data_IF_856570559416
#
_entry.id   IF_856570559416
#
_cell.length_a   1.000
_cell.length_b   1.000
_cell.length_c   1.000
_cell.angle_alpha   90.00
_cell.angle_beta   90.00
_cell.angle_gamma   90.00
#
_symmetry.space_group_name_H-M   'P 1'
#
loop_
_entity.id
_entity.type
_entity.pdbx_description
1 polymer ?
#
# COMPACT_ATOMS: atom_id res chain seq x y z
N UNK A 1 6.49 -10.55 -10.30
CA UNK A 1 5.86 -9.67 -9.55
C UNK A 1 5.44 -9.42 -8.32
N UNK A 2 4.49 -10.57 -8.24
CA UNK A 2 3.45 -10.50 -7.25
C UNK A 2 4.04 -11.60 -6.07
N UNK A 3 5.52 -12.66 -6.49
CA UNK A 3 6.35 -12.99 -5.30
C UNK A 3 6.93 -12.25 -4.83
N UNK A 4 7.76 -11.41 -5.49
CA UNK A 4 8.97 -10.66 -5.19
C UNK A 4 8.01 -9.26 -4.14
N UNK A 5 7.18 -9.00 -4.46
CA UNK A 5 6.27 -8.01 -3.59
C UNK A 5 6.02 -9.26 -2.07
N UNK A 6 5.76 -10.06 -2.25
CA UNK A 6 5.16 -10.67 -1.18
C UNK A 6 6.23 -11.15 -0.09
N UNK A 7 7.65 -11.33 -1.01
CA UNK A 7 8.92 -11.32 -0.22
C UNK A 7 9.46 -10.19 0.49
N UNK A 8 9.47 -9.37 -0.45
CA UNK A 8 9.56 -7.76 0.24
C UNK A 8 9.11 -7.65 1.02
N UNK A 9 7.55 -7.69 1.07
CA UNK A 9 7.12 -6.84 2.48
C UNK A 9 7.24 -8.28 3.84
N UNK A 10 7.22 -9.48 3.47
CA UNK A 10 7.85 -10.55 4.68
C UNK A 10 9.24 -9.94 5.01
N UNK A 11 9.93 -9.88 4.14
CA UNK A 11 11.27 -9.62 5.06
C UNK A 11 11.55 -8.54 5.68
N UNK A 12 11.17 -7.29 4.82
CA UNK A 12 11.16 -5.89 5.42
C UNK A 12 10.12 -5.76 7.11
N UNK A 13 8.83 -6.22 6.90
CA UNK A 13 7.89 -5.76 7.93
C UNK A 13 7.60 -7.34 8.62
N UNK A 14 8.37 -8.44 8.36
CA UNK A 14 7.76 -9.54 8.86
C UNK A 14 6.24 -10.29 8.87
N UNK A 15 5.53 -9.69 7.58
CA UNK A 15 4.84 -10.45 7.06
C UNK A 15 3.88 -8.76 6.42
N UNK A 16 2.91 -9.54 5.76
CA UNK A 16 1.53 -8.92 5.11
C UNK A 16 0.20 -9.81 4.43
N UNK A 17 -0.57 -9.64 4.73
CA UNK A 17 -1.82 -10.06 4.41
C UNK A 17 -2.00 -9.40 2.96
N UNK A 18 -2.14 -9.88 1.81
CA UNK A 18 -2.85 -9.76 0.10
C UNK A 18 -4.04 -10.42 0.53
N UNK A 19 -5.25 -9.22 -0.51
CA UNK A 19 -6.50 -9.43 -0.85
C UNK A 19 -6.54 -9.05 -2.32
N UNK A 20 -6.19 -9.80 -3.48
CA UNK A 20 -6.63 -9.55 -4.81
C UNK A 20 -7.48 -9.94 -5.07
N UNK A 21 -7.80 -8.89 -6.45
CA UNK A 21 -8.72 -9.02 -7.38
C UNK A 21 -10.17 -8.57 -7.06
N UNK A 22 -10.16 -7.93 -5.64
CA UNK A 22 -10.98 -6.82 -4.94
C UNK A 22 -12.24 -5.81 -5.96
N UNK A 23 -13.46 -6.23 -5.71
CA UNK A 23 -13.95 -4.29 -6.80
C UNK A 23 -13.52 -3.45 -5.93
N UNK A 24 -12.83 -2.16 -6.59
CA UNK A 24 -12.45 -0.89 -6.57
C UNK A 24 -13.52 -0.65 -7.10
N UNK A 25 -13.78 0.76 -6.42
CA UNK A 25 -14.70 2.10 -6.95
C UNK A 25 -14.43 3.71 -6.26
N UNK A 26 -14.52 4.04 -7.65
CA UNK A 26 -13.12 5.34 -7.47
C UNK A 26 -13.97 6.80 -8.15
N UNK A 27 -13.73 7.51 -7.69
CA UNK A 27 -13.94 8.73 -8.60
C UNK A 27 -12.66 9.16 -9.11
N UNK A 28 -12.93 9.26 -10.69
CA UNK A 28 -11.92 9.86 -11.48
C UNK A 28 -11.64 11.16 -11.20
N UNK A 29 -10.84 11.71 -11.58
CA UNK A 29 -10.29 13.78 -11.68
C UNK A 29 -11.41 14.55 -12.48
N UNK A 30 -11.86 13.61 -13.26
CA UNK A 30 -12.98 14.27 -13.74
C UNK A 30 -14.69 13.80 -13.41
N UNK A 31 -14.28 13.62 -12.40
CA UNK A 31 -15.57 13.34 -11.66
C UNK A 31 -16.85 12.00 -11.86
N UNK A 32 -16.09 11.26 -12.74
CA UNK A 32 -16.79 10.02 -12.97
C UNK A 32 -16.24 8.98 -12.06
N UNK A 33 -17.06 7.81 -11.99
CA UNK A 33 -17.08 6.68 -11.38
C UNK A 33 -16.75 5.79 -12.21
N UNK A 34 -15.23 5.20 -11.51
CA UNK A 34 -14.51 3.61 -12.18
C UNK A 34 -14.42 2.80 -11.29
N UNK A 35 -14.63 1.64 -11.94
CA UNK A 35 -14.98 0.22 -11.29
C UNK A 35 -13.41 -0.23 -12.04
N UNK A 36 -12.86 -0.25 -10.82
CA UNK A 36 -11.47 -1.75 -11.27
C UNK A 36 -11.48 -2.52 -10.32
N UNK A 37 -10.52 -3.71 -11.15
CA UNK A 37 -9.96 -4.94 -9.82
C UNK A 37 -8.71 -3.72 -9.21
N UNK A 38 -8.59 -4.00 -7.82
CA UNK A 38 -7.16 -3.86 -7.04
C UNK A 38 -6.85 -5.09 -5.88
N UNK A 39 -5.79 -4.78 -5.74
CA UNK A 39 -5.16 -5.42 -4.62
C UNK A 39 -4.72 -5.40 -3.66
N UNK A 40 -5.22 -5.19 -2.16
CA UNK A 40 -5.19 -4.63 -1.22
C UNK A 40 -4.15 -5.41 -0.03
N UNK A 41 -3.36 -4.68 0.23
CA UNK A 41 -2.16 -4.90 0.86
C UNK A 41 -2.20 -4.49 2.65
N UNK A 42 -2.05 -5.56 3.33
CA UNK A 42 -1.88 -4.99 5.03
C UNK A 42 -0.53 -5.82 5.10
N UNK A 43 0.61 -4.66 5.91
CA UNK A 43 1.69 -4.87 6.45
C UNK A 43 1.75 -4.71 7.64
N UNK A 44 2.16 -4.96 8.51
CA UNK A 44 2.39 -4.17 10.05
C UNK A 44 4.32 -3.93 10.05
N UNK A 45 3.92 -2.60 10.00
CA UNK A 45 5.51 -2.27 9.25
C UNK A 45 6.03 -1.57 11.03
N UNK A 46 7.11 -2.04 11.86
CA UNK A 46 7.41 -1.79 13.44
C UNK A 46 7.95 -0.50 13.37
N UNK A 47 7.06 0.98 12.66
CA UNK A 47 7.14 1.77 12.75
C UNK A 47 6.58 2.88 13.82
N UNK A 48 7.04 3.43 14.66
CA UNK A 48 6.03 4.49 15.93
C UNK A 48 6.01 5.58 14.82
N UNK A 49 4.89 5.93 14.54
CA UNK A 49 4.53 7.47 13.90
C UNK A 49 5.14 8.82 14.02
N UNK A 50 5.31 8.60 15.26
CA UNK A 50 5.59 10.17 15.80
C UNK A 50 6.94 10.03 16.26
N UNK A 51 7.65 8.65 15.63
CA UNK A 51 9.45 8.98 15.83
C UNK A 51 10.00 8.75 14.39
N UNK A 52 9.04 8.38 13.65
CA UNK A 52 9.77 7.99 11.88
C UNK A 52 8.75 8.52 11.24
N UNK A 53 8.31 9.61 11.22
CA UNK A 53 7.27 10.32 10.68
C UNK A 53 7.79 10.70 8.84
N UNK A 54 9.35 11.37 9.10
CA UNK A 54 10.01 11.44 7.59
C UNK A 54 10.13 10.69 6.97
N UNK A 55 10.76 9.01 7.72
CA UNK A 55 11.34 8.05 7.11
C UNK A 55 9.93 7.13 6.45
N UNK A 56 8.97 7.13 7.25
CA UNK A 56 7.51 6.90 6.59
C UNK A 56 6.76 7.70 5.52
N UNK A 57 6.89 8.56 5.78
CA UNK A 57 6.67 9.49 4.30
C UNK A 57 7.62 9.26 3.00
N UNK A 58 8.96 9.19 3.27
CA UNK A 58 9.81 8.99 2.16
C UNK A 58 9.49 7.58 1.74
N UNK A 59 9.55 6.59 2.78
CA UNK A 59 9.29 5.47 2.37
C UNK A 59 7.70 5.08 1.39
N UNK A 60 6.59 6.09 2.02
CA UNK A 60 5.64 5.57 1.11
C UNK A 60 5.27 6.50 -0.27
N UNK A 61 6.44 7.59 -0.48
CA UNK A 61 6.90 7.91 -1.70
C UNK A 61 7.59 7.73 -2.90
N UNK A 62 8.38 6.30 -2.12
CA UNK A 62 9.15 5.51 -3.07
C UNK A 62 8.38 4.37 -3.67
N UNK A 63 7.23 4.03 -2.88
CA UNK A 63 6.29 3.07 -2.67
C UNK A 63 5.42 3.22 -3.69
N UNK A 64 5.10 4.33 -3.72
CA UNK A 64 4.07 4.64 -4.86
C UNK A 64 5.06 5.10 -6.05
N UNK A 65 5.95 5.32 -6.12
CA UNK A 65 6.73 5.53 -7.26
C UNK A 65 7.07 4.60 -8.10
N UNK A 66 7.35 3.20 -7.34
CA UNK A 66 8.06 1.83 -7.23
C UNK A 66 6.34 0.98 -8.48
N UNK A 67 5.15 1.51 -7.79
CA UNK A 67 4.05 0.94 -8.00
C UNK A 67 3.78 1.22 -8.96
N UNK A 68 3.83 2.60 -9.59
CA UNK A 68 3.56 3.47 -10.48
C UNK A 68 3.93 2.90 -11.97
N UNK A 69 5.82 2.69 -11.80
CA UNK A 69 6.21 2.05 -12.76
C UNK A 69 6.33 0.98 -12.62
N UNK A 70 5.45 0.02 -11.86
CA UNK A 70 5.83 -1.68 -11.97
C UNK A 70 3.98 -1.51 -12.57
N UNK A 71 3.12 -0.70 -12.45
CA UNK A 71 1.64 -0.85 -12.98
C UNK A 71 1.60 0.34 -13.82
N UNK A 72 0.50 -0.29 -14.57
CA UNK A 72 -0.17 0.70 -15.62
C UNK A 72 -1.89 1.41 -15.04
N UNK A 73 -1.54 1.28 -13.51
CA UNK A 73 -2.62 1.89 -12.57
C UNK A 73 -2.83 3.46 -12.90
N UNK A 74 -3.46 3.81 -12.89
CA UNK A 74 -4.18 5.29 -13.23
C UNK A 74 -3.88 6.08 -11.63
N UNK A 75 -4.44 4.94 -10.41
CA UNK A 75 -4.42 5.49 -9.16
C UNK A 75 -3.39 4.75 -8.22
N UNK A 76 -2.95 4.91 -7.62
CA UNK A 76 -2.43 4.17 -6.34
C UNK A 76 -2.97 4.79 -5.37
N UNK A 77 -3.41 4.36 -4.10
CA UNK A 77 -3.51 4.70 -2.99
C UNK A 77 -2.90 3.93 -1.86
N UNK A 78 -2.05 4.70 -1.18
CA UNK A 78 -1.10 4.45 -0.10
C UNK A 78 -1.65 4.88 1.16
N UNK A 79 -2.14 3.73 2.36
CA UNK A 79 -2.54 4.47 3.59
C UNK A 79 -1.32 3.84 4.76
N UNK A 80 -1.39 4.53 5.69
CA UNK A 80 -0.29 4.15 7.03
C UNK A 80 -1.42 4.68 7.98
N UNK A 81 -1.46 3.49 8.86
CA UNK A 81 -2.55 3.80 10.35
C UNK A 81 -1.66 3.01 11.40
N UNK A 82 -1.27 3.79 12.18
CA UNK A 82 -1.11 3.19 13.77
C UNK A 82 -2.10 1.83 13.68
N UNK A 83 -1.00 0.85 14.59
CA UNK A 83 -2.31 -0.18 14.57
C UNK A 83 -1.89 -0.30 16.68
N UNK A 84 -3.04 -0.34 16.82
CA UNK A 84 -3.07 -1.02 18.58
C UNK A 84 -3.09 -2.21 18.75
N UNK A 85 -2.28 -2.38 19.35
CA UNK A 85 -2.28 -3.86 20.07
C UNK A 85 -2.43 -4.28 21.31
N UNK A 86 -3.97 -4.12 21.81
CA UNK A 86 -4.28 -4.92 23.08
C UNK A 86 -3.46 -5.77 23.69
N UNK A 87 -2.81 -5.73 24.59
CA UNK A 87 -2.57 -6.53 25.10
C UNK A 87 -3.13 -7.08 26.34
#
# INVERSE_FOLDING_TARGET
>A
MRKAFEQEFLHTFGGCTIIENIKGIYKGAAGETHTDRMNLVYADAPFDPDRHFEELYAYTDELRAAALEASDEESILIVVHELYHSV
#
